data_IF_441024833799
#
_entry.id   IF_441024833799
#
_cell.length_a   1.000
_cell.length_b   1.000
_cell.length_c   1.000
_cell.angle_alpha   90.00
_cell.angle_beta   90.00
_cell.angle_gamma   90.00
#
_symmetry.space_group_name_H-M   'P 1'
#
loop_
_entity.id
_entity.type
_entity.pdbx_description
1 polymer ?
#
# COMPACT_ATOMS: atom_id res chain seq x y z
N UNK A 1 26.38 -17.08 19.62
CA UNK A 1 25.61 -17.86 18.25
C UNK A 1 25.43 -16.38 17.22
N UNK A 2 26.09 -16.35 15.82
CA UNK A 2 25.57 -15.28 15.55
C UNK A 2 24.54 -15.76 14.76
N UNK A 3 23.17 -16.19 15.19
CA UNK A 3 22.41 -15.96 14.57
C UNK A 3 21.40 -14.71 15.47
N UNK A 4 21.40 -13.85 14.72
CA UNK A 4 20.14 -12.69 15.36
C UNK A 4 19.10 -13.69 15.43
N UNK A 5 18.72 -13.99 16.63
CA UNK A 5 16.99 -14.88 16.49
C UNK A 5 16.12 -13.70 16.09
N UNK A 6 16.08 -12.75 15.99
CA UNK A 6 14.99 -11.57 15.84
C UNK A 6 15.27 -11.28 14.11
N UNK A 7 16.64 -11.98 13.18
CA UNK A 7 16.86 -11.42 12.13
C UNK A 7 16.71 -9.74 11.75
N UNK A 8 17.09 -9.00 13.09
CA UNK A 8 16.95 -7.55 12.88
C UNK A 8 18.12 -7.26 12.02
N UNK A 9 18.08 -6.11 11.26
CA UNK A 9 18.82 -5.51 10.42
C UNK A 9 19.84 -4.74 11.49
N UNK A 10 21.29 -4.70 11.66
CA UNK A 10 21.76 -3.71 12.01
C UNK A 10 22.22 -2.59 11.54
N UNK A 11 22.30 -0.71 11.95
CA UNK A 11 22.66 0.05 11.24
C UNK A 11 24.04 -0.73 11.44
N UNK A 12 25.13 0.00 10.35
CA UNK A 12 25.77 0.14 10.87
C UNK A 12 26.93 0.81 11.93
N UNK A 13 27.14 -0.30 12.79
CA UNK A 13 27.66 0.28 14.15
C UNK A 13 27.26 0.21 15.10
N UNK A 14 25.36 -0.01 15.19
CA UNK A 14 24.66 0.23 16.20
C UNK A 14 24.18 -1.13 16.48
N UNK A 15 23.26 -1.50 17.59
CA UNK A 15 22.69 -2.60 17.82
C UNK A 15 21.26 -3.12 16.86
N UNK A 16 21.03 -3.95 16.74
CA UNK A 16 19.98 -4.62 16.05
C UNK A 16 18.68 -3.59 16.41
N UNK A 17 17.95 -2.85 15.77
CA UNK A 17 16.72 -2.18 16.21
C UNK A 17 15.99 -1.97 15.52
N UNK A 18 14.20 -1.91 15.43
CA UNK A 18 13.13 -2.16 14.17
C UNK A 18 13.33 -0.84 13.47
N UNK A 19 14.29 0.57 13.94
CA UNK A 19 14.18 1.93 13.17
C UNK A 19 15.01 1.27 12.16
N UNK A 20 15.85 0.71 12.09
CA UNK A 20 17.22 0.09 11.12
C UNK A 20 16.41 -1.17 10.14
N UNK A 21 14.98 -1.75 10.46
CA UNK A 21 14.51 -2.41 9.50
C UNK A 21 14.94 -4.35 10.35
N UNK A 22 14.35 -4.84 10.22
CA UNK A 22 13.99 -6.43 10.14
C UNK A 22 15.17 -6.69 9.38
N UNK A 23 13.82 -6.73 8.29
CA UNK A 23 14.72 -7.68 6.90
C UNK A 23 15.79 -7.04 5.86
N UNK A 24 15.68 -5.22 5.65
CA UNK A 24 15.67 -5.17 4.87
C UNK A 24 15.69 -3.29 5.25
N UNK A 25 16.72 -2.40 5.05
CA UNK A 25 16.94 -1.02 5.36
C UNK A 25 17.77 -0.82 4.02
N UNK A 26 16.35 0.31 3.50
CA UNK A 26 16.73 0.98 2.16
C UNK A 26 17.53 2.09 2.33
N UNK A 27 17.45 3.03 3.49
CA UNK A 27 18.07 4.31 3.35
C UNK A 27 17.69 5.06 2.29
N UNK A 28 18.07 5.67 1.52
CA UNK A 28 17.70 6.11 0.32
C UNK A 28 18.08 5.47 -1.16
N UNK A 29 18.00 3.82 -1.09
CA UNK A 29 18.45 3.05 -2.19
C UNK A 29 17.05 2.68 -3.21
N UNK A 30 17.33 2.70 -4.13
CA UNK A 30 15.46 1.38 -4.55
C UNK A 30 15.76 0.74 -4.86
N UNK A 31 14.51 -0.16 -4.53
CA UNK A 31 15.04 -1.55 -4.87
C UNK A 31 13.84 -1.89 -5.58
N UNK A 32 13.70 -3.46 -6.53
CA UNK A 32 13.26 -3.53 -7.17
C UNK A 32 12.50 -5.39 -6.59
N UNK A 33 11.31 -5.91 -5.87
CA UNK A 33 10.98 -6.88 -5.72
C UNK A 33 10.23 -7.62 -7.23
N UNK A 34 11.07 -8.14 -8.31
CA UNK A 34 10.46 -8.68 -9.70
C UNK A 34 10.13 -10.51 -9.13
N UNK A 35 8.90 -10.51 -8.80
CA UNK A 35 8.63 -11.98 -8.51
C UNK A 35 7.95 -12.47 -9.93
N UNK A 36 8.62 -13.87 -9.87
CA UNK A 36 7.93 -14.84 -11.19
C UNK A 36 6.58 -15.39 -10.76
N UNK A 37 5.92 -15.60 -12.07
CA UNK A 37 4.34 -16.10 -12.33
C UNK A 37 4.86 -17.47 -11.45
N UNK A 38 3.71 -17.16 -10.42
CA UNK A 38 3.26 -18.34 -9.41
C UNK A 38 4.00 -18.55 -7.94
N UNK A 39 4.98 -17.30 -8.04
CA UNK A 39 5.63 -17.53 -6.89
C UNK A 39 5.12 -16.13 -6.23
N UNK A 40 5.56 -16.81 -4.94
CA UNK A 40 5.36 -15.89 -4.03
C UNK A 40 7.00 -15.59 -2.64
N UNK A 41 6.69 -14.62 -2.83
CA UNK A 41 7.87 -14.05 -1.69
C UNK A 41 6.82 -13.41 -0.28
N UNK A 42 7.21 -14.28 0.48
CA UNK A 42 7.09 -13.27 1.97
C UNK A 42 7.70 -12.86 2.88
N UNK A 43 7.73 -12.20 3.09
CA UNK A 43 8.50 -10.82 4.26
C UNK A 43 7.64 -10.94 5.97
N UNK A 44 8.42 -11.71 6.57
CA UNK A 44 7.72 -11.56 7.97
C UNK A 44 6.76 -12.80 7.97
N UNK A 45 6.42 -12.71 9.48
CA UNK A 45 5.25 -13.55 9.99
C UNK A 45 4.45 -12.78 10.90
N UNK A 46 2.98 -13.51 10.47
CA UNK A 46 1.86 -13.20 11.19
C UNK A 46 2.06 -13.33 12.70
N UNK A 47 2.83 -14.78 12.92
CA UNK A 47 3.02 -15.31 13.99
C UNK A 47 3.80 -14.52 15.34
N UNK A 48 4.65 -13.76 14.54
CA UNK A 48 5.49 -12.77 15.62
C UNK A 48 5.00 -11.08 15.58
N UNK A 49 6.16 -10.45 16.44
CA UNK A 49 5.26 -9.26 16.88
C UNK A 49 5.03 -8.07 16.00
N UNK A 50 5.76 -8.54 14.66
CA UNK A 50 5.63 -8.11 13.43
C UNK A 50 7.12 -6.78 13.46
N UNK A 51 7.63 -6.47 14.24
CA UNK A 51 8.84 -5.72 14.44
C UNK A 51 9.97 -6.66 13.60
N UNK A 52 10.01 -7.74 14.01
CA UNK A 52 10.87 -8.97 13.49
C UNK A 52 10.57 -8.75 11.78
N UNK A 53 11.88 -8.57 11.13
CA UNK A 53 11.79 -8.79 9.18
C UNK A 53 10.81 -7.52 8.87
N UNK A 54 10.88 -6.34 9.83
CA UNK A 54 10.41 -5.05 9.01
C UNK A 54 11.19 -4.74 7.46
N UNK A 55 10.67 -3.93 6.97
CA UNK A 55 11.10 -2.90 5.97
C UNK A 55 11.34 -1.65 6.42
N UNK A 56 12.45 -0.98 6.35
CA UNK A 56 12.53 0.39 6.85
C UNK A 56 13.12 1.22 5.98
N UNK A 57 13.34 2.63 5.99
CA UNK A 57 14.00 3.93 5.56
C UNK A 57 13.10 4.16 4.72
N UNK A 58 14.14 5.28 3.47
CA UNK A 58 13.08 6.50 2.89
C UNK A 58 13.27 6.40 1.31
N UNK A 59 13.78 5.21 0.20
CA UNK A 59 14.22 4.94 -0.60
C UNK A 59 12.55 4.52 -1.23
N UNK A 60 12.84 4.17 -2.46
CA UNK A 60 11.48 3.54 -3.21
C UNK A 60 11.83 2.22 -3.17
N UNK A 61 10.89 1.76 -3.10
CA UNK A 61 10.04 -0.09 -3.48
C UNK A 61 9.24 -0.13 -4.93
N UNK A 62 9.62 -1.13 -5.75
CA UNK A 62 8.83 -1.24 -6.99
C UNK A 62 8.72 -2.57 -6.95
N UNK A 63 7.12 -3.06 -6.93
CA UNK A 63 6.78 -4.50 -7.34
C UNK A 63 6.74 -4.31 -8.71
N UNK A 64 7.30 -5.75 -9.59
CA UNK A 64 7.20 -5.98 -10.69
C UNK A 64 7.31 -7.39 -10.80
N UNK A 65 6.95 -8.44 -11.69
CA UNK A 65 6.49 -9.44 -12.20
C UNK A 65 5.19 -9.80 -11.65
N UNK A 66 4.97 -10.84 -12.14
CA UNK A 66 2.81 -11.35 -11.87
C UNK A 66 3.29 -11.99 -10.88
N UNK A 67 4.00 -12.47 -9.91
CA UNK A 67 3.44 -13.13 -8.26
C UNK A 67 3.65 -12.27 -7.63
N UNK A 68 3.97 -12.93 -6.24
CA UNK A 68 3.09 -12.13 -4.96
C UNK A 68 4.03 -11.90 -3.97
N UNK A 69 3.78 -10.57 -3.16
CA UNK A 69 4.54 -9.92 -2.57
C UNK A 69 4.03 -9.95 -1.26
N UNK A 70 4.04 -11.21 0.02
CA UNK A 70 3.43 -11.17 1.03
C UNK A 70 4.17 -10.09 2.14
N UNK A 71 3.46 -9.15 2.58
CA UNK A 71 4.13 -8.78 4.10
C UNK A 71 3.33 -8.49 4.84
N UNK A 72 4.04 -9.34 5.95
CA UNK A 72 3.70 -9.82 7.34
C UNK A 72 4.29 -9.53 8.29
N UNK A 73 5.06 -8.05 8.37
CA UNK A 73 5.72 -7.14 9.11
C UNK A 73 5.11 -5.72 9.36
N UNK A 74 5.68 -5.30 10.35
CA UNK A 74 5.11 -3.72 11.05
C UNK A 74 6.36 -3.19 10.15
N UNK A 75 5.52 -2.50 8.71
CA UNK A 75 7.08 -1.99 7.52
C UNK A 75 6.84 -0.38 8.22
N UNK A 76 5.73 0.08 9.43
CA UNK A 76 5.61 1.53 9.83
C UNK A 76 6.92 2.34 9.68
N UNK A 77 7.97 1.95 9.37
CA UNK A 77 9.53 2.83 9.69
C UNK A 77 10.11 2.95 8.40
N UNK A 78 9.08 2.27 6.87
CA UNK A 78 9.50 2.05 5.39
C UNK A 78 8.46 3.65 5.07
N UNK A 79 9.36 4.78 5.27
CA UNK A 79 8.59 6.14 4.57
C UNK A 79 8.77 6.72 3.04
N UNK A 80 9.44 5.48 2.89
CA UNK A 80 9.61 5.81 0.92
C UNK A 80 8.16 5.87 0.11
N UNK A 81 8.50 5.92 -0.65
CA UNK A 81 7.13 5.35 -1.87
C UNK A 81 7.51 4.12 -2.20
N UNK A 82 6.43 3.61 -2.54
CA UNK A 82 6.04 2.04 -2.85
C UNK A 82 5.35 2.04 -4.20
N UNK A 83 5.88 1.37 -5.17
CA UNK A 83 5.08 1.09 -6.49
C UNK A 83 4.75 -0.38 -6.76
N UNK A 84 3.30 -0.48 -6.82
CA UNK A 84 2.79 -1.90 -7.12
C UNK A 84 2.76 -1.73 -8.63
N UNK A 85 3.86 -1.91 -9.68
CA UNK A 85 3.31 -2.11 -11.16
C UNK A 85 2.75 -3.24 -11.90
N UNK A 86 3.06 -4.40 -11.05
CA UNK A 86 2.34 -5.70 -11.47
C UNK A 86 2.54 -6.55 -10.76
N UNK A 87 1.86 -7.73 -10.43
CA UNK A 87 1.54 -8.95 -9.64
C UNK A 87 0.43 -8.04 -8.23
N UNK A 88 0.66 -8.84 -7.36
CA UNK A 88 -0.05 -8.83 -6.28
C UNK A 88 0.67 -8.53 -4.90
N UNK A 89 0.68 -7.18 -4.05
CA UNK A 89 1.10 -7.32 -2.79
C UNK A 89 0.07 -7.31 -2.03
N UNK A 90 0.12 -8.54 -0.86
CA UNK A 90 -0.81 -8.13 0.39
C UNK A 90 -0.30 -7.95 1.60
N UNK A 91 -1.24 -7.56 2.18
CA UNK A 91 -0.68 -6.56 3.43
C UNK A 91 -1.42 -7.85 4.27
N UNK A 92 -0.60 -8.71 5.39
CA UNK A 92 -1.33 -9.85 6.19
C UNK A 92 -1.52 -9.48 7.29
N UNK A 93 -0.95 -8.04 7.98
CA UNK A 93 -1.17 -7.20 9.00
C UNK A 93 -1.83 -5.57 9.14
N UNK A 94 -2.76 -5.53 9.62
CA UNK A 94 -2.86 -4.21 10.04
C UNK A 94 -2.30 -3.18 9.96
N UNK A 95 -2.06 -2.03 9.29
CA UNK A 95 -1.40 -0.56 9.24
C UNK A 95 -0.01 -0.96 9.46
N UNK A 96 0.21 -1.74 8.17
CA UNK A 96 1.65 -2.46 8.18
C UNK A 96 2.80 -1.30 7.35
N UNK A 97 2.01 -0.04 6.63
CA UNK A 97 2.44 0.87 5.90
C UNK A 97 1.65 1.96 5.65
N UNK A 98 1.89 2.07 6.88
CA UNK A 98 0.60 3.62 7.71
C UNK A 98 1.49 4.69 7.04
N UNK A 99 2.75 4.89 7.02
CA UNK A 99 3.68 6.08 7.12
C UNK A 99 4.25 5.84 5.12
N UNK A 100 4.08 4.71 4.49
CA UNK A 100 4.40 4.74 3.17
C UNK A 100 4.04 6.37 2.43
N UNK A 101 5.05 6.74 2.24
CA UNK A 101 5.20 8.30 1.17
C UNK A 101 5.71 9.26 1.78
N UNK A 102 5.79 8.71 3.42
CA UNK A 102 6.05 10.61 4.22
C UNK A 102 7.21 11.46 4.04
N UNK A 103 8.35 10.54 3.63
CA UNK A 103 9.74 11.69 3.25
C UNK A 103 9.41 12.03 1.85
N UNK A 104 8.55 12.09 1.05
CA UNK A 104 8.60 12.52 -0.22
C UNK A 104 6.97 13.62 -0.19
N UNK A 105 5.89 12.90 0.42
CA UNK A 105 4.86 13.81 0.64
C UNK A 105 5.21 15.30 1.72
N UNK A 106 6.24 14.82 2.89
CA UNK A 106 6.25 16.03 3.21
C UNK A 106 6.95 17.00 2.84
N UNK A 107 8.05 16.83 1.89
CA UNK A 107 9.11 17.55 1.26
C UNK A 107 8.14 18.33 -0.37
N UNK A 108 7.65 17.31 -1.13
CA UNK A 108 6.53 17.70 -2.49
C UNK A 108 4.92 17.03 -2.17
N UNK A 109 4.20 17.97 -1.80
CA UNK A 109 2.73 17.59 -1.18
C UNK A 109 1.79 17.41 -2.15
N UNK A 110 2.44 18.24 -3.37
CA UNK A 110 1.85 18.85 -4.78
C UNK A 110 2.02 17.55 -5.65
N UNK A 111 2.91 16.74 -5.83
CA UNK A 111 3.65 15.53 -6.76
C UNK A 111 3.97 14.02 -6.30
N UNK A 112 3.09 13.95 -4.47
CA UNK A 112 3.38 12.44 -3.70
C UNK A 112 2.48 11.81 -4.34
N UNK A 113 2.60 10.49 -4.85
CA UNK A 113 1.58 9.73 -4.97
C UNK A 113 1.60 8.31 -3.55
N UNK A 114 2.54 8.39 -2.93
CA UNK A 114 2.85 7.54 -1.77
C UNK A 114 2.83 5.85 -1.87
N UNK A 115 1.58 5.35 -1.84
CA UNK A 115 1.89 3.75 -2.42
C UNK A 115 0.44 4.01 -3.82
N UNK A 116 1.38 3.61 -4.68
CA UNK A 116 0.75 3.24 -6.12
C UNK A 116 0.45 2.11 -6.20
N UNK A 117 -0.95 2.07 -6.93
CA UNK A 117 -1.41 0.84 -7.55
C UNK A 117 -1.50 0.97 -9.32
N UNK A 118 -0.88 0.43 -9.81
CA UNK A 118 -0.62 0.52 -11.68
C UNK A 118 -0.14 1.43 -11.89
N UNK A 119 -0.28 1.70 -12.98
CA UNK A 119 0.81 2.81 -13.74
C UNK A 119 0.60 2.83 -15.49
N UNK A 120 0.18 4.61 -15.32
CA UNK A 120 0.23 4.86 -16.84
C UNK A 120 0.90 4.29 -17.95
N UNK A 121 2.20 4.27 -17.31
CA UNK A 121 3.13 3.52 -18.53
C UNK A 121 3.31 2.08 -18.63
N UNK A 122 2.93 1.55 -18.18
CA UNK A 122 2.58 0.18 -17.57
C UNK A 122 1.33 -0.58 -17.92
N UNK A 123 0.59 -0.02 -18.91
CA UNK A 123 -1.13 -0.52 -19.03
C UNK A 123 -1.44 -1.61 -19.21
N UNK A 124 -0.48 -2.31 -19.46
CA UNK A 124 -0.79 -3.94 -19.84
C UNK A 124 -0.46 -5.06 -18.49
N UNK A 125 -0.14 -4.53 -17.77
CA UNK A 125 0.41 -4.95 -16.58
C UNK A 125 -1.18 -4.97 -15.56
N UNK A 126 -1.35 -6.03 -14.39
CA UNK A 126 -2.28 -5.82 -13.41
C UNK A 126 -1.50 -5.69 -12.35
N UNK A 127 -1.98 -4.42 -11.46
CA UNK A 127 -1.49 -4.63 -10.49
C UNK A 127 -2.43 -4.60 -9.14
N UNK A 128 -2.23 -5.23 -7.97
CA UNK A 128 -3.21 -5.56 -7.13
C UNK A 128 -2.51 -5.57 -5.56
N UNK A 129 -2.99 -4.62 -4.99
CA UNK A 129 -3.00 -4.53 -3.80
C UNK A 129 -4.01 -5.19 -2.40
N UNK A 130 -3.87 -6.06 -2.03
CA UNK A 130 -4.80 -6.83 -1.54
C UNK A 130 -4.83 -6.81 -0.18
N UNK A 131 -5.99 -6.34 0.67
CA UNK A 131 -5.46 -5.78 2.17
C UNK A 131 -6.79 -7.57 3.26
N UNK A 132 -6.82 -7.90 2.33
CA UNK A 132 -8.05 -9.27 2.98
C UNK A 132 -8.82 -8.48 4.23
N UNK A 133 -8.73 -9.37 5.33
CA UNK A 133 -9.85 -8.85 6.37
C UNK A 133 -8.41 -8.10 7.55
N UNK A 134 -7.89 -7.01 6.86
CA UNK A 134 -6.91 -6.44 7.71
C UNK A 134 -7.17 -4.70 8.12
N UNK A 135 -7.31 -3.97 8.80
CA UNK A 135 -7.37 -2.39 9.15
C UNK A 135 -6.21 -1.59 8.54
N UNK A 136 -6.42 -1.17 7.10
CA UNK A 136 -5.19 -0.32 6.85
C UNK A 136 -5.35 0.98 6.76
N UNK A 137 -4.63 1.63 6.90
CA UNK A 137 -4.68 3.39 7.45
C UNK A 137 -3.58 4.00 6.54
N UNK A 138 -3.93 4.80 5.29
CA UNK A 138 -2.67 5.31 4.59
C UNK A 138 -2.78 6.79 4.96
N UNK A 139 -1.43 7.05 5.84
CA UNK A 139 -1.07 8.85 6.12
C UNK A 139 -1.44 9.67 4.89
N UNK A 140 -0.64 9.30 4.11
CA UNK A 140 -0.46 9.89 3.01
C UNK A 140 -1.12 9.33 2.08
N UNK A 141 -1.19 9.95 0.62
CA UNK A 141 -1.73 9.50 -0.82
C UNK A 141 -1.78 7.68 -1.13
N UNK A 142 -2.68 7.02 -1.31
CA UNK A 142 -3.05 5.55 -1.78
C UNK A 142 -3.82 6.25 -3.61
N UNK A 143 -2.87 5.81 -4.24
CA UNK A 143 -2.96 6.65 -5.61
C UNK A 143 -3.58 5.14 -6.39
N UNK A 144 -4.86 4.73 -6.86
CA UNK A 144 -4.53 3.75 -8.04
C UNK A 144 -4.89 4.39 -9.48
N UNK A 145 -4.44 3.26 -10.40
CA UNK A 145 -4.53 4.10 -11.76
C UNK A 145 -5.72 2.62 -12.65
N UNK A 146 -5.68 2.92 -13.55
CA UNK A 146 -7.08 2.21 -14.28
C UNK A 146 -6.43 1.10 -14.27
N UNK A 147 -5.32 0.39 -14.66
CA UNK A 147 -5.14 -1.10 -14.22
C UNK A 147 -4.41 -1.68 -12.61
N UNK A 148 -4.78 -0.89 -12.31
CA UNK A 148 -4.74 -1.25 -10.40
C UNK A 148 -6.09 -1.55 -9.97
N UNK A 149 -5.94 -2.58 -8.82
CA UNK A 149 -7.20 -3.68 -8.37
C UNK A 149 -6.57 -3.09 -6.95
N UNK A 150 -7.84 -2.87 -6.05
CA UNK A 150 -7.84 -2.84 -4.50
C UNK A 150 -8.68 -3.73 -3.87
N UNK A 151 -7.82 -4.62 -3.20
CA UNK A 151 -9.15 -6.37 -2.65
C UNK A 151 -8.89 -5.67 -0.80
N UNK A 152 -10.31 -5.25 -0.38
CA UNK A 152 -11.16 -4.98 0.56
C UNK A 152 -11.68 -6.12 0.67
N UNK A 153 -11.81 -7.33 1.55
CA UNK A 153 -12.43 -8.71 1.82
C UNK A 153 -13.13 -8.15 2.99
N UNK A 154 -14.50 -9.04 3.69
CA UNK A 154 -15.43 -8.63 4.27
C UNK A 154 -14.47 -8.91 5.78
N UNK A 155 -15.05 -7.92 6.54
CA UNK A 155 -14.03 -7.42 7.81
C UNK A 155 -13.08 -6.61 7.88
N UNK A 156 -12.27 -6.20 6.47
CA UNK A 156 -11.32 -5.01 6.57
C UNK A 156 -11.67 -3.88 6.13
N UNK A 157 -10.53 -2.99 6.15
CA UNK A 157 -11.01 -1.75 6.14
C UNK A 157 -9.60 -1.06 5.70
N UNK A 158 -9.93 -0.21 4.42
CA UNK A 158 -8.86 0.70 3.69
C UNK A 158 -9.02 2.47 4.44
N UNK A 159 -8.46 3.00 5.25
CA UNK A 159 -8.85 3.96 5.84
C UNK A 159 -7.53 5.16 4.53
N UNK A 160 -8.49 5.92 3.97
CA UNK A 160 -7.74 7.01 3.19
C UNK A 160 -7.52 8.17 3.55
N UNK A 161 -6.37 9.01 3.51
CA UNK A 161 -6.83 10.69 3.52
C UNK A 161 -6.77 11.30 2.44
N UNK A 162 -5.75 10.78 1.55
CA UNK A 162 -5.61 11.53 0.25
C UNK A 162 -5.63 10.59 -1.10
N UNK A 163 -5.65 11.39 -2.13
CA UNK A 163 -5.11 10.29 -3.41
C UNK A 163 -6.42 10.22 -4.55
N UNK A 164 -6.34 9.21 -5.29
CA UNK A 164 -7.23 9.20 -6.01
C UNK A 164 -7.27 7.26 -6.28
N UNK A 165 -8.44 7.20 -6.70
CA UNK A 165 -8.51 5.64 -7.37
C UNK A 165 -8.98 5.46 -8.84
N UNK A 166 -8.82 5.46 -9.71
CA UNK A 166 -9.18 5.32 -11.30
C UNK A 166 -9.39 3.61 -11.73
N UNK A 167 -9.00 2.80 -11.34
CA UNK A 167 -9.21 1.30 -10.92
C UNK A 167 -10.24 0.90 -10.33
N UNK A 168 -10.11 -0.54 -10.32
CA UNK A 168 -11.08 -1.19 -9.69
C UNK A 168 -11.02 -1.30 -8.26
N UNK A 169 -11.94 -1.15 -7.60
CA UNK A 169 -12.04 -1.55 -5.91
C UNK A 169 -13.17 -2.25 -5.40
N UNK A 170 -12.95 -3.69 -4.86
CA UNK A 170 -13.61 -5.01 -4.71
C UNK A 170 -13.75 -5.27 -3.77
N UNK A 171 -14.28 -6.22 -3.34
CA UNK A 171 -14.62 -6.76 -1.86
C UNK A 171 -15.37 -6.16 -1.22
N UNK A 172 -16.25 -6.98 -0.19
CA UNK A 172 -17.57 -6.49 1.06
C UNK A 172 -16.67 -5.73 2.14
N UNK A 173 -15.32 -5.33 2.25
CA UNK A 173 -15.12 -4.73 3.03
C UNK A 173 -15.25 -3.16 3.14
N UNK A 174 -14.36 -2.13 3.76
CA UNK A 174 -14.82 -0.51 3.78
C UNK A 174 -13.56 0.45 3.32
N UNK A 175 -14.28 0.81 2.34
CA UNK A 175 -13.29 2.37 2.31
C UNK A 175 -13.83 3.36 2.66
N UNK A 176 -12.42 4.08 3.52
CA UNK A 176 -13.14 5.10 4.86
C UNK A 176 -12.35 6.31 4.28
N UNK A 177 -12.70 7.47 4.44
CA UNK A 177 -11.47 8.61 4.11
C UNK A 177 -11.93 9.65 5.52
N UNK A 178 -10.71 9.08 5.93
CA UNK A 178 -10.26 10.03 7.41
C UNK A 178 -10.86 11.45 7.22
N UNK A 179 -11.07 11.68 8.65
CA UNK A 179 -11.32 13.09 8.92
C UNK A 179 -10.50 14.23 8.14
N UNK A 180 -11.36 15.27 7.49
CA UNK A 180 -10.37 16.23 6.80
C UNK A 180 -9.73 15.51 5.63
N UNK A 181 -9.92 14.62 5.15
CA UNK A 181 -9.58 13.59 4.19
C UNK A 181 -10.58 13.91 2.86
N UNK A 182 -9.62 14.01 1.42
CA UNK A 182 -9.91 14.32 0.82
C UNK A 182 -9.81 12.86 -0.61
N UNK A 183 -10.41 12.33 -0.94
CA UNK A 183 -10.46 10.99 -1.87
C UNK A 183 -11.18 11.27 -3.15
N UNK A 184 -10.64 10.95 -4.20
CA UNK A 184 -11.22 10.60 -5.58
C UNK A 184 -11.66 9.41 -5.91
N UNK A 185 -12.83 9.45 -6.53
CA UNK A 185 -12.61 8.31 -7.19
C UNK A 185 -13.34 8.24 -8.45
N UNK A 186 -12.10 7.87 -9.55
CA UNK A 186 -12.38 8.43 -11.05
C UNK A 186 -12.28 7.16 -12.10
N UNK A 187 -14.06 7.26 -12.75
CA UNK A 187 -14.47 6.05 -14.30
C UNK A 187 -15.39 5.23 -13.25
N UNK A 188 -16.22 4.19 -13.90
CA UNK A 188 -16.88 3.65 -13.16
C UNK A 188 -17.02 2.62 -12.54
N UNK A 189 -15.56 2.05 -12.77
CA UNK A 189 -14.97 1.03 -11.94
C UNK A 189 -14.66 1.32 -10.53
N UNK A 190 -14.33 1.97 -10.28
CA UNK A 190 -13.45 2.83 -8.86
C UNK A 190 -15.17 3.53 -7.88
N UNK A 191 -16.12 3.47 -8.63
CA UNK A 191 -17.39 3.96 -7.90
C UNK A 191 -17.90 2.20 -7.91
N UNK A 192 -17.95 0.89 -8.71
CA UNK A 192 -18.79 0.09 -8.24
C UNK A 192 -18.09 -0.98 -7.01
N UNK A 193 -18.19 -0.03 -5.88
CA UNK A 193 -17.98 -0.80 -5.21
C UNK A 193 -18.95 -1.76 -4.24
N UNK A 194 -18.44 -3.03 -4.04
CA UNK A 194 -19.10 -3.83 -3.40
C UNK A 194 -19.73 -3.77 -1.84
N UNK A 195 -18.77 -3.26 -1.37
CA UNK A 195 -18.73 -2.53 -0.10
C UNK A 195 -19.23 -1.65 0.74
N UNK A 196 -18.68 -0.81 1.53
CA UNK A 196 -19.92 0.22 2.30
C UNK A 196 -18.37 1.18 1.66
N UNK A 197 -18.68 2.70 1.77
CA UNK A 197 -17.84 3.98 1.79
C UNK A 197 -18.19 4.37 3.09
N UNK A 198 -17.55 4.98 3.90
CA UNK A 198 -17.41 5.60 5.03
C UNK A 198 -17.07 7.02 4.90
N UNK A 199 -17.35 7.96 5.15
CA UNK A 199 -16.82 9.73 4.81
C UNK A 199 -16.72 10.19 6.39
N UNK A 200 -15.78 10.54 6.83
CA UNK A 200 -15.92 10.56 8.37
C UNK A 200 -15.87 12.13 8.32
N UNK A 201 -16.28 12.83 9.48
CA UNK A 201 -16.31 14.45 9.96
C UNK A 201 -15.47 15.35 8.75
N UNK A 202 -15.52 16.51 8.14
CA UNK A 202 -15.02 16.98 7.13
C UNK A 202 -14.53 16.65 5.90
N UNK A 203 -14.45 15.12 5.70
CA UNK A 203 -14.04 14.31 5.23
C UNK A 203 -14.64 14.58 3.38
N UNK A 204 -14.08 14.43 2.66
CA UNK A 204 -14.91 15.28 1.19
C UNK A 204 -14.29 13.74 -0.12
N UNK A 205 -15.31 13.14 -0.09
CA UNK A 205 -15.45 12.07 -1.64
C UNK A 205 -15.79 12.65 -2.74
N UNK A 206 -14.67 12.82 -3.50
CA UNK A 206 -15.62 13.41 -5.10
C UNK A 206 -15.63 12.11 -5.98
N UNK A 207 -16.16 12.24 -6.76
CA UNK A 207 -16.38 11.71 -7.79
C UNK A 207 -16.50 11.83 -9.17
N UNK A 208 -15.39 11.77 -10.03
CA UNK A 208 -14.81 11.79 -11.41
C UNK A 208 -15.40 10.35 -12.26
N UNK A 209 -16.21 11.07 -13.26
CA UNK A 209 -16.25 10.69 -14.58
C UNK A 209 -17.12 11.04 -15.81
N UNK A 210 -17.43 10.05 -17.03
CA UNK A 210 -18.02 10.53 -18.07
C UNK A 210 -19.80 10.42 -17.52
N UNK A 211 -20.57 10.88 -18.17
CA UNK A 211 -21.78 10.39 -18.27
C UNK A 211 -22.10 8.79 -18.03
N UNK A 212 -21.65 8.52 -18.89
CA UNK A 212 -21.87 6.57 -18.64
C UNK A 212 -20.96 5.98 -17.32
N UNK A 213 -20.28 6.87 -17.23
CA UNK A 213 -19.09 6.26 -15.42
C UNK A 213 -20.44 6.48 -14.48
N UNK A 214 -20.65 7.66 -14.27
CA UNK A 214 -22.03 7.56 -13.24
C UNK A 214 -23.16 7.36 -13.75
N UNK A 215 -23.67 6.71 -14.67
CA UNK A 215 -24.34 5.92 -15.00
C UNK A 215 -24.66 4.56 -14.85
N UNK A 216 -23.42 4.14 -14.61
CA UNK A 216 -22.93 2.93 -13.69
C UNK A 216 -23.64 2.87 -12.34
N UNK A 217 -23.53 3.85 -11.95
CA UNK A 217 -23.59 4.00 -10.12
C UNK A 217 -25.01 3.45 -9.97
#
# INVERSE_FOLDING_TARGET
MLVDENNSAAGYGDGPSSAAGGFMYLGLSEVTFDIADGKTLVIGNTENDGAVDSIAGTGLITKTGSGDLVLNADNNDFTGEMQIENGEVTLGRSNSLMNVGDTHCQDDPQDCYGLTIGSIDKYQNQAELNVGSTQQTFVHSLTGFQNGTLNIDAGGNVTVNQGSFAGTIEGAGQLTIAQNGSYVLAGAQSMALTGDIVVDDGAVLSLEGDAADLAAL
#
